data_IF_651050611604
#
_entry.id   IF_651050611604
#
_cell.length_a   1.000
_cell.length_b   1.000
_cell.length_c   1.000
_cell.angle_alpha   90.00
_cell.angle_beta   90.00
_cell.angle_gamma   90.00
#
_symmetry.space_group_name_H-M   'P 1'
#
loop_
_entity.id
_entity.type
_entity.pdbx_description
1 polymer ?
#
# COMPACT_ATOMS: atom_id res chain seq x y z
N UNK A 1 -5.86 22.72 15.40
CA UNK A 1 -5.44 21.64 14.92
C UNK A 1 -4.56 20.98 15.53
N UNK A 2 -5.01 19.55 15.89
CA UNK A 2 -3.86 18.42 16.21
C UNK A 2 -3.14 17.67 15.24
N UNK A 3 -2.64 16.76 15.92
CA UNK A 3 -1.32 16.08 14.91
C UNK A 3 -0.95 14.58 16.07
N UNK A 4 -0.56 13.45 15.58
CA UNK A 4 -0.91 12.06 16.34
C UNK A 4 0.11 11.71 15.61
N UNK A 5 0.95 10.83 15.96
CA UNK A 5 1.78 9.43 15.12
C UNK A 5 1.01 8.51 14.91
N UNK A 6 0.90 8.10 13.59
CA UNK A 6 0.49 6.41 13.87
C UNK A 6 0.97 5.70 15.25
N UNK A 7 0.31 4.37 15.94
CA UNK A 7 0.29 3.92 16.34
C UNK A 7 0.61 4.48 18.18
N UNK A 8 0.11 6.13 18.04
CA UNK A 8 -0.02 6.87 19.16
C UNK A 8 -1.27 7.24 19.63
N UNK A 9 -1.39 7.41 20.83
CA UNK A 9 -2.59 7.72 21.96
C UNK A 9 -2.72 9.27 21.33
N UNK A 10 -4.15 9.55 20.58
CA UNK A 10 -4.83 10.98 20.76
C UNK A 10 -5.18 11.26 21.83
N UNK A 11 -4.89 12.04 23.04
CA UNK A 11 -4.93 12.61 23.90
C UNK A 11 -5.47 13.98 24.22
N UNK A 12 -7.20 14.18 24.05
CA UNK A 12 -7.44 15.62 24.24
C UNK A 12 -8.76 15.70 24.91
N UNK A 13 -8.09 15.98 26.49
CA UNK A 13 -8.80 16.58 27.27
C UNK A 13 -9.64 17.76 26.97
N UNK A 14 -10.78 17.59 27.31
CA UNK A 14 -12.18 18.42 27.34
C UNK A 14 -12.32 19.27 27.96
N UNK A 15 -12.01 20.57 28.16
CA UNK A 15 -12.22 22.01 28.96
C UNK A 15 -14.12 22.35 28.75
N UNK A 16 -15.11 22.37 29.65
CA UNK A 16 -16.23 22.76 29.11
C UNK A 16 -16.76 23.53 30.18
N UNK A 17 -17.25 24.82 29.91
CA UNK A 17 -18.42 25.88 31.09
C UNK A 17 -19.64 25.79 30.54
N UNK A 18 -20.44 25.41 31.35
CA UNK A 18 -21.92 24.91 30.97
C UNK A 18 -22.45 26.54 32.14
N UNK A 19 -23.90 26.88 31.45
CA UNK A 19 -24.49 28.26 32.55
C UNK A 19 -24.81 27.48 33.84
N UNK A 20 -24.67 26.36 34.12
CA UNK A 20 -25.30 25.77 35.61
C UNK A 20 -23.95 25.37 35.92
N UNK A 21 -23.17 25.40 36.09
CA UNK A 21 -21.64 24.26 35.69
C UNK A 21 -21.71 23.00 36.72
N UNK A 22 -22.93 22.21 35.91
CA UNK A 22 -23.16 20.76 35.77
C UNK A 22 -23.29 20.26 34.13
N UNK A 23 -22.24 18.76 34.33
CA UNK A 23 -22.46 18.62 32.77
C UNK A 23 -23.05 17.06 33.46
N UNK A 24 -23.26 16.43 34.37
CA UNK A 24 -24.18 15.51 34.17
C UNK A 24 -25.14 15.11 33.53
N UNK A 25 -25.61 15.76 32.49
CA UNK A 25 -26.55 15.84 31.61
C UNK A 25 -26.05 15.31 29.76
N UNK A 26 -24.82 16.06 29.94
CA UNK A 26 -24.38 16.17 29.01
C UNK A 26 -23.63 14.53 28.19
N UNK A 27 -24.02 14.40 26.75
CA UNK A 27 -23.50 13.03 26.07
C UNK A 27 -22.30 13.38 25.24
N UNK A 28 -21.33 12.83 24.83
CA UNK A 28 -20.43 12.92 24.20
C UNK A 28 -19.79 11.87 22.95
N UNK A 29 -19.83 12.82 21.82
CA UNK A 29 -19.78 11.72 20.63
C UNK A 29 -18.10 12.19 20.27
N UNK A 30 -17.11 11.62 20.07
CA UNK A 30 -16.07 11.94 19.51
C UNK A 30 -16.06 11.28 17.30
N UNK A 31 -16.19 11.87 16.78
CA UNK A 31 -15.70 11.15 15.39
C UNK A 31 -15.11 11.38 14.11
N UNK A 32 -14.07 10.98 13.43
CA UNK A 32 -13.46 11.35 12.58
C UNK A 32 -14.25 11.28 11.25
N UNK A 33 -13.77 12.12 10.38
CA UNK A 33 -14.16 11.75 8.90
C UNK A 33 -13.23 12.67 7.67
N UNK A 34 -12.72 11.97 6.75
CA UNK A 34 -12.12 12.50 5.64
C UNK A 34 -12.75 13.53 5.09
N UNK A 35 -11.96 14.28 4.31
CA UNK A 35 -12.03 15.65 3.44
C UNK A 35 -12.63 15.41 2.01
N UNK A 36 -12.77 14.02 1.72
CA UNK A 36 -13.38 13.67 0.50
C UNK A 36 -14.61 12.75 0.32
N UNK A 37 -15.06 12.51 1.54
CA UNK A 37 -16.27 11.94 1.62
C UNK A 37 -16.90 11.98 2.72
N UNK A 38 -17.93 13.05 2.86
CA UNK A 38 -18.90 13.24 3.99
C UNK A 38 -19.36 12.15 4.71
N UNK A 39 -19.03 10.76 4.18
CA UNK A 39 -19.58 9.09 4.96
C UNK A 39 -19.54 9.52 6.03
N UNK A 40 -20.19 8.53 6.77
CA UNK A 40 -20.17 7.91 7.85
C UNK A 40 -18.74 8.02 8.73
N UNK A 41 -18.78 8.86 9.62
CA UNK A 41 -17.60 9.35 10.42
C UNK A 41 -17.31 8.27 11.32
N UNK A 42 -16.07 7.74 11.41
CA UNK A 42 -15.82 6.62 12.52
C UNK A 42 -16.08 7.22 13.54
N UNK A 43 -16.48 6.45 14.64
CA UNK A 43 -17.08 6.96 15.63
C UNK A 43 -15.41 6.24 16.77
N UNK A 44 -14.82 7.30 17.31
CA UNK A 44 -13.49 7.13 17.88
C UNK A 44 -13.81 6.82 19.53
N UNK A 45 -14.88 7.74 20.00
CA UNK A 45 -15.02 7.50 21.79
C UNK A 45 -16.31 8.29 21.74
N UNK A 46 -16.95 7.79 23.18
CA UNK A 46 -18.50 8.97 23.79
C UNK A 46 -18.08 9.12 25.33
N UNK A 47 -16.86 9.61 25.22
CA UNK A 47 -16.13 9.75 26.34
C UNK A 47 -16.03 10.88 26.68
N UNK A 48 -16.03 12.15 27.25
CA UNK A 48 -15.55 13.23 27.78
C UNK A 48 -14.66 13.64 27.04
N UNK A 49 -13.63 13.25 27.80
CA UNK A 49 -12.15 13.09 27.09
C UNK A 49 -11.87 12.50 25.87
N UNK A 50 -11.27 12.91 25.01
CA UNK A 50 -10.93 11.59 23.99
C UNK A 50 -9.56 11.28 24.30
N UNK A 51 -9.40 9.55 24.60
CA UNK A 51 -7.92 8.87 24.70
C UNK A 51 -8.27 7.79 23.41
N UNK A 52 -7.82 8.09 22.39
CA UNK A 52 -7.99 6.60 21.85
C UNK A 52 -6.34 6.29 20.29
N UNK A 53 -5.81 5.06 20.55
CA UNK A 53 -5.46 5.15 19.53
C UNK A 53 -5.19 4.79 18.43
N UNK A 54 -4.43 5.83 17.70
CA UNK A 54 -4.42 5.98 16.35
C UNK A 54 -3.86 4.78 15.40
N UNK A 55 -4.91 4.15 14.97
CA UNK A 55 -3.70 2.93 13.77
C UNK A 55 -4.83 2.82 12.31
N UNK A 56 -4.02 2.52 11.71
CA UNK A 56 -5.20 2.52 10.11
C UNK A 56 -6.60 1.71 9.90
N UNK A 57 -7.27 1.05 10.98
CA UNK A 57 -8.22 1.25 10.93
C UNK A 57 -9.05 2.55 11.51
N UNK A 58 -8.39 3.27 11.82
CA UNK A 58 -9.18 4.95 12.50
C UNK A 58 -8.49 5.74 11.34
N UNK A 59 -7.01 5.70 11.11
CA UNK A 59 -7.11 6.90 10.06
C UNK A 59 -5.56 6.20 9.90
N UNK A 60 -5.33 6.46 8.11
CA UNK A 60 -3.69 6.53 8.04
C UNK A 60 -2.76 7.43 7.62
N UNK A 61 -2.10 7.95 7.67
CA UNK A 61 -0.59 9.40 7.62
C UNK A 61 -1.06 9.42 5.81
N UNK A 62 -0.90 10.92 5.50
CA UNK A 62 -1.17 11.06 4.22
C UNK A 62 -2.40 12.13 3.68
N UNK A 63 -3.17 11.45 4.25
CA UNK A 63 -5.14 12.03 4.56
C UNK A 63 -5.31 13.00 5.39
N UNK A 64 -6.37 13.80 4.85
CA UNK A 64 -6.71 15.10 5.99
C UNK A 64 -7.77 14.19 6.88
N UNK A 65 -8.18 14.66 7.50
CA UNK A 65 -8.97 14.61 8.63
C UNK A 65 -9.69 15.73 9.62
N UNK A 66 -11.02 15.22 9.39
CA UNK A 66 -12.04 16.57 10.51
C UNK A 66 -12.13 15.27 11.53
N UNK A 67 -11.73 15.91 12.55
CA UNK A 67 -11.94 15.36 14.00
C UNK A 67 -13.20 16.15 14.57
N UNK A 68 -14.05 15.79 15.00
CA UNK A 68 -15.68 16.19 15.20
C UNK A 68 -15.74 15.69 16.57
N UNK A 69 -15.98 16.78 17.58
CA UNK A 69 -16.61 16.81 18.77
C UNK A 69 -18.19 17.07 18.89
N UNK A 70 -19.30 16.48 19.11
CA UNK A 70 -20.30 16.47 19.39
C UNK A 70 -21.16 16.50 20.89
N UNK A 71 -21.31 17.51 21.65
CA UNK A 71 -22.16 17.96 22.98
C UNK A 71 -23.79 17.62 22.84
N UNK A 72 -24.16 16.57 23.34
CA UNK A 72 -25.71 16.74 23.43
C UNK A 72 -26.03 16.67 24.97
N UNK A 73 -26.74 17.89 25.04
CA UNK A 73 -27.55 17.91 26.35
C UNK A 73 -28.64 17.39 25.77
N UNK A 74 -28.66 16.45 26.94
CA UNK A 74 -29.63 14.98 27.17
C UNK A 74 -31.64 15.68 27.89
N UNK A 75 -31.51 16.23 28.09
CA UNK A 75 -32.83 16.97 28.98
C UNK A 75 -33.22 18.11 27.80
N UNK A 76 -32.14 18.87 26.83
CA UNK A 76 -33.15 19.69 26.00
C UNK A 76 -32.98 19.23 24.86
N UNK A 77 -32.05 18.11 24.26
CA UNK A 77 -32.16 17.48 22.75
C UNK A 77 -31.07 19.10 21.63
N UNK A 78 -30.77 19.50 22.60
CA UNK A 78 -29.54 21.04 22.05
C UNK A 78 -28.24 19.91 21.54
N UNK A 79 -27.75 20.04 21.08
CA UNK A 79 -26.55 19.78 20.77
C UNK A 79 -25.18 20.78 20.21
N UNK A 80 -24.09 21.10 20.43
CA UNK A 80 -23.01 21.53 19.94
C UNK A 80 -22.29 20.86 19.43
N UNK A 81 -21.49 21.35 17.84
CA UNK A 81 -20.48 20.66 17.53
C UNK A 81 -19.38 21.58 17.23
N UNK A 82 -17.87 20.79 17.48
CA UNK A 82 -16.93 21.56 17.26
C UNK A 82 -15.92 20.09 15.96
N UNK A 83 -15.32 21.07 15.07
CA UNK A 83 -14.63 20.57 14.10
C UNK A 83 -13.20 20.59 14.24
N UNK A 84 -12.15 20.19 14.04
CA UNK A 84 -10.85 20.42 14.51
C UNK A 84 -9.90 19.18 13.03
N UNK A 85 -8.91 20.29 12.68
CA UNK A 85 -7.90 18.98 11.62
C UNK A 85 -7.36 18.46 12.62
N UNK A 86 -7.54 17.44 11.92
CA UNK A 86 -6.27 16.03 12.43
C UNK A 86 -5.56 15.66 11.34
N UNK A 87 -4.12 15.71 12.01
CA UNK A 87 -3.15 15.13 10.96
C UNK A 87 -2.43 13.86 11.66
N UNK A 88 -2.50 13.32 10.77
CA UNK A 88 -1.90 11.44 11.39
C UNK A 88 -0.55 11.49 10.39
N UNK A 89 0.65 11.39 11.08
CA UNK A 89 1.88 11.63 10.96
C UNK A 89 2.77 10.26 11.19
N UNK A 90 3.66 9.64 10.21
CA UNK A 90 4.47 8.64 10.58
C UNK A 90 5.95 9.44 10.41
N UNK A 91 6.52 8.05 11.24
CA UNK A 91 8.23 8.70 11.08
C UNK A 91 9.00 8.42 9.57
N UNK A 92 8.08 7.70 9.19
CA UNK A 92 8.72 6.95 7.36
C UNK A 92 8.66 8.56 6.64
N UNK A 93 8.40 10.10 7.12
CA UNK A 93 8.13 10.67 6.01
C UNK A 93 9.03 10.89 4.85
N UNK A 94 10.34 11.13 5.46
CA UNK A 94 11.37 11.50 4.87
C UNK A 94 12.28 10.45 4.78
N UNK A 95 13.23 9.23 3.77
CA UNK A 95 13.92 8.52 3.50
C UNK A 95 14.09 7.56 3.01
N UNK A 96 14.71 6.65 3.24
CA UNK A 96 14.99 5.52 1.81
C UNK A 96 15.09 3.92 2.82
N UNK A 97 13.79 3.66 2.19
CA UNK A 97 13.60 1.98 2.61
C UNK A 97 14.46 1.19 2.16
N UNK A 98 15.23 0.19 2.92
CA UNK A 98 16.04 -0.67 2.72
C UNK A 98 15.71 -2.06 3.16
N UNK A 99 16.19 -3.22 1.58
CA UNK A 99 15.70 -4.31 1.75
C UNK A 99 16.83 -4.94 2.43
N UNK A 100 16.92 -5.74 3.49
CA UNK A 100 17.64 -6.41 4.12
C UNK A 100 17.59 -7.79 4.34
N UNK A 101 18.89 -8.68 4.77
CA UNK A 101 18.91 -9.88 4.18
C UNK A 101 19.20 -10.11 6.01
N UNK A 102 18.84 -11.05 6.85
CA UNK A 102 19.22 -11.57 7.83
C UNK A 102 19.15 -12.90 8.11
N UNK A 103 19.68 -13.85 8.21
CA UNK A 103 19.56 -15.08 8.38
C UNK A 103 18.96 -15.82 6.81
N UNK A 104 19.09 -15.86 5.93
CA UNK A 104 18.15 -15.71 4.51
C UNK A 104 16.93 -15.43 4.89
N UNK A 105 16.23 -14.76 5.84
CA UNK A 105 14.62 -13.77 5.79
C UNK A 105 14.51 -12.88 5.45
N UNK A 106 13.95 -11.98 4.91
CA UNK A 106 13.82 -10.57 4.61
C UNK A 106 13.54 -9.39 5.20
N UNK A 107 13.69 -8.15 5.79
CA UNK A 107 13.46 -7.43 6.37
C UNK A 107 13.74 -5.90 5.77
N UNK A 108 12.46 -5.00 6.06
CA UNK A 108 13.04 -3.68 5.85
C UNK A 108 13.40 -2.74 7.19
N UNK A 109 14.04 -2.35 6.34
CA UNK A 109 14.71 -0.83 7.47
C UNK A 109 14.51 0.77 6.79
N UNK A 110 14.41 1.34 7.99
CA UNK A 110 14.13 2.72 6.98
C UNK A 110 15.18 3.42 7.35
N UNK A 111 15.71 4.17 6.56
CA UNK A 111 17.10 5.20 6.66
C UNK A 111 16.38 6.50 6.32
N UNK A 112 16.08 7.36 7.59
CA UNK A 112 16.22 9.11 7.58
C UNK A 112 16.70 9.85 6.82
N UNK A 113 16.51 10.58 6.79
CA UNK A 113 16.75 12.17 5.79
C UNK A 113 18.09 12.92 6.99
N UNK A 114 18.31 12.78 8.20
CA UNK A 114 18.95 12.74 9.28
C UNK A 114 19.94 11.61 9.48
N UNK A 115 20.06 10.98 8.66
CA UNK A 115 21.12 9.79 8.69
C UNK A 115 20.68 8.57 9.36
N UNK A 116 19.61 9.07 10.34
CA UNK A 116 19.46 7.32 11.63
C UNK A 116 18.88 6.71 10.91
N UNK A 117 18.76 5.74 11.37
CA UNK A 117 18.56 3.95 10.97
C UNK A 117 17.30 3.41 12.01
N UNK A 118 16.11 3.37 11.43
CA UNK A 118 14.77 2.70 12.14
C UNK A 118 15.03 1.01 11.54
N UNK A 119 15.45 0.05 12.68
CA UNK A 119 15.51 -1.20 11.79
C UNK A 119 13.89 -2.06 12.33
N UNK A 120 14.26 -2.87 11.47
CA UNK A 120 12.70 -4.03 11.54
C UNK A 120 11.68 -3.73 11.36
N UNK A 121 11.71 -2.60 10.71
CA UNK A 121 10.11 -1.77 9.47
C UNK A 121 8.99 -2.48 10.34
N UNK A 122 8.95 -3.86 9.05
CA UNK A 122 8.20 -4.72 8.60
C UNK A 122 7.90 -5.42 9.63
N UNK A 123 8.95 -5.88 10.45
CA UNK A 123 7.86 -7.11 11.38
C UNK A 123 7.45 -6.40 12.28
N UNK A 124 7.82 -5.11 13.01
CA UNK A 124 7.46 -4.50 13.78
C UNK A 124 6.11 -4.45 13.85
N UNK A 125 5.73 -4.40 12.49
CA UNK A 125 4.49 -3.45 12.20
C UNK A 125 3.48 -5.22 11.95
N UNK A 126 4.49 -6.11 11.62
CA UNK A 126 3.52 -7.10 11.82
C UNK A 126 3.41 -8.55 12.53
N UNK A 127 3.73 -8.20 13.65
CA UNK A 127 3.74 -9.00 14.88
C UNK A 127 5.15 -9.86 14.94
N UNK A 128 6.13 -9.47 15.05
CA UNK A 128 7.30 -9.69 14.62
C UNK A 128 7.45 -11.33 13.37
N UNK A 129 6.65 -11.10 12.46
CA UNK A 129 6.96 -11.86 10.92
C UNK A 129 7.59 -11.22 9.99
N UNK A 130 8.47 -11.83 9.70
CA UNK A 130 9.28 -11.37 8.57
C UNK A 130 8.65 -11.44 6.96
N UNK A 131 9.05 -10.60 6.36
CA UNK A 131 8.74 -10.38 4.46
C UNK A 131 8.43 -11.71 3.86
N UNK A 132 9.81 -12.72 4.38
CA UNK A 132 9.50 -13.95 3.59
C UNK A 132 10.91 -14.45 3.38
N UNK A 133 11.49 -15.43 2.59
CA UNK A 133 12.86 -15.84 2.53
C UNK A 133 13.78 -15.07 0.78
N UNK A 134 15.20 -15.30 0.80
CA UNK A 134 15.92 -14.66 0.10
C UNK A 134 15.42 -13.21 -0.85
N UNK A 135 15.77 -12.52 0.31
CA UNK A 135 15.35 -11.15 -0.58
C UNK A 135 15.69 -10.79 -1.76
N UNK A 136 14.51 -9.91 -3.09
CA UNK A 136 15.44 -9.91 -4.36
C UNK A 136 15.34 -8.57 -4.62
N UNK A 137 14.17 -7.68 -4.40
CA UNK A 137 14.08 -6.62 -4.85
C UNK A 137 13.07 -5.80 -3.88
N UNK A 138 13.03 -4.36 -3.87
CA UNK A 138 11.68 -3.76 -3.31
C UNK A 138 11.50 -2.73 -4.46
N UNK A 139 9.93 -2.39 -4.96
CA UNK A 139 9.38 -1.76 -5.53
C UNK A 139 8.11 -0.89 -4.81
N UNK A 140 8.31 0.54 -4.92
CA UNK A 140 7.25 1.57 -4.15
C UNK A 140 6.21 1.62 -6.01
N UNK A 141 5.44 1.29 -5.75
CA UNK A 141 4.12 1.10 -6.61
C UNK A 141 2.98 2.31 -6.15
N UNK A 142 3.48 3.43 -7.02
CA UNK A 142 2.25 4.71 -7.08
C UNK A 142 0.94 4.59 -8.35
N UNK A 143 -0.14 4.28 -8.18
CA UNK A 143 -0.86 4.19 -9.19
C UNK A 143 -1.33 5.86 -9.69
N UNK A 144 -2.43 5.41 -10.51
CA UNK A 144 -2.96 6.86 -11.38
C UNK A 144 -3.27 7.43 -9.78
N UNK A 145 -3.31 9.03 -10.16
CA UNK A 145 -4.05 9.84 -8.74
C UNK A 145 -5.77 8.94 -8.55
N UNK A 146 -6.38 8.41 -9.74
CA UNK A 146 -7.61 8.04 -9.57
C UNK A 146 -7.72 7.14 -8.86
N UNK A 147 -6.91 6.37 -8.02
CA UNK A 147 -6.89 5.32 -7.76
C UNK A 147 -5.54 5.03 -6.26
N UNK A 148 -5.83 5.84 -5.14
CA UNK A 148 -4.90 5.94 -4.55
C UNK A 148 -4.49 4.52 -3.06
N UNK A 149 -5.88 4.10 -3.64
CA UNK A 149 -5.79 2.74 -2.92
C UNK A 149 -5.18 1.56 -3.10
N UNK A 150 -4.64 1.65 -4.23
CA UNK A 150 -3.89 1.06 -4.85
C UNK A 150 -2.24 0.88 -4.89
N UNK A 151 -1.84 2.11 -4.03
CA UNK A 151 -0.41 2.48 -3.33
C UNK A 151 0.09 1.02 -2.84
N UNK A 152 1.08 0.14 -2.50
CA UNK A 152 1.89 -0.43 -2.45
C UNK A 152 3.36 -0.34 -2.53
N UNK A 153 4.22 -1.44 -1.75
CA UNK A 153 5.06 -1.68 -1.60
C UNK A 153 5.45 -3.26 -2.10
N UNK A 154 6.35 -3.62 -3.33
CA UNK A 154 6.18 -4.58 -3.41
C UNK A 154 7.64 -5.11 -3.03
N UNK A 155 7.34 -5.90 -2.09
CA UNK A 155 8.96 -6.86 -1.45
C UNK A 155 9.06 -8.26 -2.56
N UNK A 156 9.78 -8.11 -3.21
CA UNK A 156 10.23 -9.55 -3.73
C UNK A 156 11.30 -10.43 -2.70
N UNK A 157 10.57 -11.76 -3.23
CA UNK A 157 11.28 -12.91 -2.48
C UNK A 157 11.54 -13.83 -3.50
N UNK A 158 12.47 -14.99 -3.22
CA UNK A 158 12.57 -15.64 -4.16
C UNK A 158 12.24 -17.16 -3.13
N UNK A 159 10.57 -17.50 -2.91
CA UNK A 159 10.18 -18.22 -1.46
C UNK A 159 8.54 -18.24 -2.29
N UNK A 160 7.79 -19.36 -1.42
CA UNK A 160 6.96 -19.72 -2.11
C UNK A 160 5.58 -18.82 -2.27
N UNK A 161 5.74 -17.75 -1.61
CA UNK A 161 4.75 -16.89 -1.75
C UNK A 161 5.39 -15.29 -2.83
N UNK A 162 6.55 -15.81 -3.48
CA UNK A 162 7.05 -14.54 -4.10
C UNK A 162 7.25 -12.97 -3.33
N UNK A 163 7.32 -13.54 -1.92
CA UNK A 163 7.06 -11.74 -0.93
C UNK A 163 6.10 -11.36 -0.75
N UNK A 164 6.10 -10.09 -0.38
CA UNK A 164 4.79 -9.45 0.47
C UNK A 164 4.46 -8.25 -0.50
N UNK A 165 3.07 -7.66 -0.69
CA UNK A 165 2.38 -6.66 -1.06
C UNK A 165 2.19 -6.08 0.63
N UNK A 166 2.85 -4.72 0.88
CA UNK A 166 2.90 -4.07 1.99
C UNK A 166 2.32 -2.46 2.00
N UNK A 167 1.92 -1.94 2.36
CA UNK A 167 1.52 -0.59 3.20
C UNK A 167 2.69 0.13 3.11
N UNK A 168 3.06 1.71 2.10
CA UNK A 168 4.13 1.98 1.86
C UNK A 168 3.50 3.20 2.59
N UNK A 169 2.93 2.99 3.86
CA UNK A 169 2.76 4.37 5.16
C UNK A 169 3.06 3.53 6.41
N UNK A 170 2.54 2.42 6.72
CA UNK A 170 2.63 1.35 7.61
C UNK A 170 3.47 0.53 7.56
N UNK A 171 3.97 0.17 6.58
CA UNK A 171 5.11 -1.41 6.17
C UNK A 171 3.70 -3.08 6.63
N UNK A 172 2.34 -2.68 7.34
CA UNK A 172 2.09 -3.70 7.50
C UNK A 172 1.62 -4.36 6.13
N UNK A 173 1.88 -6.21 5.95
CA UNK A 173 1.84 -6.92 5.10
C UNK A 173 0.13 -7.06 4.48
N UNK A 174 -0.42 -6.26 3.54
CA UNK A 174 -1.37 -6.32 2.32
C UNK A 174 -1.73 -7.97 2.29
N UNK A 175 -1.14 -8.73 1.43
CA UNK A 175 -1.15 -9.65 1.08
C UNK A 175 -0.10 -10.57 0.53
N UNK A 176 0.09 -11.57 0.54
CA UNK A 176 1.47 -12.15 -0.29
C UNK A 176 1.43 -11.74 -1.73
N UNK A 177 2.37 -11.71 -2.13
CA UNK A 177 2.72 -11.74 -3.88
C UNK A 177 1.81 -12.44 -4.37
N UNK A 178 1.95 -14.01 -4.71
CA UNK A 178 1.42 -14.90 -5.30
C UNK A 178 -0.04 -14.65 -5.21
N UNK A 179 -0.76 -14.37 -4.40
CA UNK A 179 -2.07 -13.54 -4.10
C UNK A 179 -2.80 -12.56 -4.33
N UNK A 180 -1.58 -11.71 -5.25
CA UNK A 180 -1.99 -10.93 -6.34
C UNK A 180 -2.36 -11.18 -7.46
N UNK A 181 -2.56 -12.34 -7.74
CA UNK A 181 -2.86 -13.27 -8.84
C UNK A 181 -4.37 -13.59 -9.10
N UNK A 182 -4.86 -13.10 -10.24
CA UNK A 182 -6.02 -14.15 -10.49
C UNK A 182 -6.03 -15.36 -10.61
N UNK A 183 -5.15 -16.04 -11.17
CA UNK A 183 -4.92 -17.10 -11.12
C UNK A 183 -3.65 -17.81 -10.07
N UNK A 184 -3.76 -18.88 -9.80
CA UNK A 184 -2.76 -19.45 -8.62
C UNK A 184 -1.77 -19.90 -9.87
N UNK A 185 -0.25 -19.88 -9.20
CA UNK A 185 0.60 -20.50 -10.17
C UNK A 185 0.93 -22.06 -9.49
N UNK A 186 1.20 -22.66 -10.94
CA UNK A 186 1.94 -24.05 -10.75
C UNK A 186 2.86 -24.37 -10.15
N UNK A 187 4.00 -23.22 -9.77
CA UNK A 187 5.22 -23.64 -9.16
C UNK A 187 5.04 -23.21 -7.94
N UNK A 188 6.32 -23.76 -7.14
CA UNK A 188 5.68 -24.00 -5.95
C UNK A 188 7.07 -22.47 -4.84
N UNK A 189 7.59 -22.06 -6.07
CA UNK A 189 8.39 -21.31 -5.46
C UNK A 189 8.17 -19.85 -6.38
N UNK A 190 7.70 -19.04 -6.28
CA UNK A 190 8.43 -17.87 -7.16
C UNK A 190 9.49 -17.35 -7.27
N UNK A 191 9.86 -16.72 -8.52
CA UNK A 191 11.11 -15.76 -8.21
C UNK A 191 10.73 -14.61 -9.14
N UNK A 192 9.93 -13.12 -8.20
CA UNK A 192 9.82 -12.44 -9.07
C UNK A 192 11.04 -11.33 -9.19
N UNK A 193 11.39 -10.95 -10.59
CA UNK A 193 12.79 -10.57 -11.13
C UNK A 193 12.55 -9.35 -11.16
N UNK A 194 11.26 -8.92 -11.44
CA UNK A 194 11.49 -7.02 -11.87
C UNK A 194 9.78 -7.13 -11.76
N UNK A 195 9.74 -5.13 -11.33
CA UNK A 195 8.52 -4.65 -11.80
C UNK A 195 8.92 -3.48 -12.60
N UNK A 196 7.95 -3.72 -13.55
CA UNK A 196 8.09 -2.22 -14.55
C UNK A 196 6.39 -1.60 -14.63
N UNK A 197 6.86 -0.23 -14.34
CA UNK A 197 5.68 0.73 -14.27
C UNK A 197 5.19 0.69 -15.56
N UNK A 198 4.22 0.68 -16.60
CA UNK A 198 3.82 1.24 -18.17
C UNK A 198 2.84 2.40 -17.85
N UNK A 199 2.89 2.85 -18.81
CA UNK A 199 1.71 4.42 -19.20
C UNK A 199 0.09 3.76 -18.27
N UNK A 200 -0.31 2.69 -19.12
CA UNK A 200 -1.48 2.23 -18.41
C UNK A 200 -1.66 0.65 -17.99
N UNK A 201 -0.61 -0.26 -18.17
CA UNK A 201 -0.40 -1.33 -17.92
C UNK A 201 1.11 -1.61 -16.83
N UNK A 202 1.34 -2.37 -15.62
CA UNK A 202 2.09 -2.59 -15.35
C UNK A 202 2.38 -4.41 -15.48
N UNK A 203 3.77 -4.56 -15.77
CA UNK A 203 4.56 -5.50 -15.57
C UNK A 203 5.15 -5.89 -14.64
N UNK A 204 4.98 -7.61 -14.31
CA UNK A 204 6.25 -8.08 -13.54
C UNK A 204 6.64 -9.03 -14.01
N UNK A 205 7.89 -9.24 -13.70
CA UNK A 205 8.48 -10.76 -14.73
C UNK A 205 8.41 -11.37 -12.96
N UNK A 206 7.87 -12.64 -13.59
CA UNK A 206 8.47 -13.64 -12.49
C UNK A 206 8.64 -15.67 -13.42
N UNK A 207 9.56 -15.77 -12.46
CA UNK A 207 9.97 -17.27 -12.97
C UNK A 207 10.45 -17.02 -14.59
N UNK A 208 10.90 -15.98 -14.98
CA UNK A 208 11.46 -15.35 -17.04
C UNK A 208 10.07 -15.37 -17.17
N UNK A 209 8.93 -14.88 -16.62
CA UNK A 209 7.34 -15.06 -17.55
C UNK A 209 7.08 -13.49 -17.45
N UNK A 210 6.56 -13.57 -18.30
CA UNK A 210 6.00 -11.62 -18.09
C UNK A 210 4.48 -11.35 -17.90
N UNK A 211 3.79 -11.34 -16.74
CA UNK A 211 2.64 -10.82 -16.47
C UNK A 211 2.45 -9.75 -16.40
N UNK A 212 0.93 -9.29 -16.75
CA UNK A 212 0.73 -7.99 -16.77
C UNK A 212 -0.85 -7.47 -15.63
N UNK A 213 -0.67 -6.54 -15.62
CA UNK A 213 -2.33 -6.01 -14.85
C UNK A 213 -2.32 -4.46 -15.42
N UNK A 214 -3.52 -4.08 -15.55
CA UNK A 214 -3.93 -2.99 -16.26
C UNK A 214 -4.46 -2.35 -15.15
N UNK A 215 -3.50 -1.28 -15.52
CA UNK A 215 -3.96 -0.05 -13.93
C UNK A 215 -5.52 0.90 -14.10
N UNK A 216 -5.71 0.89 -15.37
CA UNK A 216 -7.11 1.57 -15.34
C UNK A 216 -8.31 0.63 -15.43
N UNK A 217 -7.86 -0.12 -15.29
CA UNK A 217 -9.37 -1.36 -15.02
C UNK A 217 -10.09 -1.69 -13.52
N UNK A 218 -10.87 -1.81 -13.32
CA UNK A 218 -11.40 -1.95 -12.22
C UNK A 218 -10.83 -3.83 -11.22
N UNK A 219 -9.70 -4.37 -11.82
CA UNK A 219 -9.48 -5.53 -11.53
C UNK A 219 -7.98 -5.28 -10.95
N UNK A 220 -7.87 -5.14 -9.83
CA UNK A 220 -6.38 -4.76 -8.92
C UNK A 220 -5.81 -6.02 -9.16
N UNK A 221 -5.83 -7.23 -9.69
CA UNK A 221 -4.83 -8.54 -9.71
C UNK A 221 -4.11 -8.54 -11.14
N UNK A 222 -3.35 -9.57 -10.57
CA UNK A 222 -2.21 -9.45 -11.95
C UNK A 222 -3.04 -10.73 -13.14
N UNK A 223 -2.64 -10.19 -13.99
CA UNK A 223 -3.41 -11.82 -14.89
C UNK A 223 -2.16 -12.82 -14.93
N UNK A 224 -2.48 -13.96 -15.53
CA UNK A 224 -1.52 -15.36 -15.88
C UNK A 224 -0.20 -14.31 -16.92
N UNK A 225 0.96 -15.43 -16.80
CA UNK A 225 1.90 -14.94 -17.80
C UNK A 225 1.08 -15.00 -19.21
N UNK A 226 2.28 -14.04 -19.58
CA UNK A 226 1.55 -13.69 -21.39
C UNK A 226 1.62 -14.41 -21.71
N UNK A 227 0.76 -15.16 -22.91
CA UNK A 227 1.31 -16.07 -23.53
C UNK A 227 2.18 -15.42 -24.77
N UNK A 228 3.10 -16.25 -25.64
CA UNK A 228 3.51 -15.89 -26.80
C UNK A 228 2.42 -15.61 -27.75
N UNK A 229 2.31 -15.05 -28.84
CA UNK A 229 1.73 -15.13 -29.80
C UNK A 229 1.97 -16.06 -31.13
N UNK A 230 0.61 -16.68 -31.36
CA UNK A 230 1.17 -17.59 -32.70
C UNK A 230 2.33 -17.77 -33.48
N UNK A 231 3.11 -18.55 -33.44
CA UNK A 231 4.82 -19.02 -33.78
C UNK A 231 5.66 -18.38 -32.70
N UNK A 232 5.91 -17.72 -32.00
CA UNK A 232 6.41 -17.42 -30.78
C UNK A 232 7.27 -18.67 -29.85
N UNK A 233 6.30 -19.27 -29.92
CA UNK A 233 6.48 -20.54 -28.83
C UNK A 233 7.25 -20.21 -27.44
N UNK A 234 7.48 -20.51 -26.62
CA UNK A 234 7.68 -20.66 -25.21
C UNK A 234 9.62 -20.14 -25.58
N UNK A 235 9.04 -18.46 -23.92
CA UNK A 235 10.31 -18.10 -24.07
C UNK A 235 10.46 -18.19 -22.57
N UNK A 236 11.73 -17.16 -22.65
CA UNK A 236 12.34 -16.66 -21.45
C UNK A 236 12.78 -15.14 -21.07
N UNK A 237 12.36 -14.31 -20.47
CA UNK A 237 12.59 -13.00 -20.07
C UNK A 237 13.83 -12.96 -19.77
N UNK A 238 15.09 -11.90 -20.16
CA UNK A 238 15.64 -11.38 -19.17
C UNK A 238 14.90 -10.54 -18.19
N UNK A 239 15.86 -10.14 -16.45
CA UNK A 239 15.03 -9.77 -15.77
C UNK A 239 15.33 -8.10 -15.68
N UNK A 240 14.88 -7.47 -17.12
CA UNK A 240 14.81 -5.90 -17.59
C UNK A 240 13.61 -5.21 -18.77
N UNK A 241 13.37 -4.47 -18.61
CA UNK A 241 12.50 -4.03 -19.61
C UNK A 241 13.43 -2.76 -20.25
N UNK A 242 13.06 -2.27 -21.86
CA UNK A 242 13.34 -1.66 -22.70
C UNK A 242 12.00 -1.27 -22.91
N UNK A 243 11.73 1.01 -22.15
CA UNK A 243 10.85 1.40 -22.61
C UNK A 243 10.62 2.17 -23.92
N UNK A 244 9.65 1.30 -24.84
CA UNK A 244 9.50 2.47 -26.02
C UNK A 244 8.42 3.15 -26.34
N UNK A 245 8.01 4.16 -25.49
CA UNK A 245 6.72 4.52 -25.28
C UNK A 245 5.40 3.95 -25.63
N UNK A 246 5.02 2.97 -24.24
CA UNK A 246 4.04 2.26 -24.52
C UNK A 246 4.03 0.91 -24.96
N UNK A 247 4.94 0.49 -25.67
CA UNK A 247 5.60 -1.10 -26.45
C UNK A 247 6.36 -1.34 -25.86
N UNK A 248 6.44 -1.99 -24.18
CA UNK A 248 7.78 -2.43 -23.23
C UNK A 248 8.57 -3.89 -24.46
N UNK A 249 9.96 -3.39 -24.53
CA UNK A 249 10.98 -4.95 -25.41
C UNK A 249 11.33 -5.36 -24.05
N UNK A 250 11.48 -6.61 -24.93
CA UNK A 250 11.39 -7.73 -23.70
C UNK A 250 12.89 -8.26 -24.16
N UNK A 251 13.84 -8.94 -23.87
CA UNK A 251 14.59 -10.03 -24.38
C UNK A 251 14.62 -11.05 -24.27
N UNK A 252 14.06 -12.11 -25.11
CA UNK A 252 14.03 -13.72 -24.90
C UNK A 252 15.36 -14.11 -24.49
N UNK A 253 15.91 -14.70 -23.33
CA UNK A 253 17.13 -15.38 -23.27
C UNK A 253 17.40 -16.53 -24.07
N UNK A 254 16.46 -17.27 -23.98
CA UNK A 254 16.08 -18.87 -24.90
C UNK A 254 16.27 -18.87 -26.17
N UNK A 255 15.93 -17.78 -26.52
CA UNK A 255 15.77 -18.02 -28.13
C UNK A 255 16.50 -17.02 -29.12
N UNK A 256 16.86 -16.21 -28.09
CA UNK A 256 18.07 -14.69 -28.37
C UNK A 256 17.55 -13.81 -29.43
N UNK A 257 16.15 -13.23 -29.51
CA UNK A 257 15.40 -12.39 -29.63
C UNK A 257 14.29 -11.50 -28.81
N UNK A 258 14.13 -10.43 -29.60
CA UNK A 258 13.23 -9.28 -28.90
C UNK A 258 11.96 -9.53 -29.15
N UNK A 259 11.17 -9.31 -27.67
CA UNK A 259 9.88 -9.52 -27.62
C UNK A 259 9.10 -8.39 -27.35
N UNK A 260 8.13 -7.79 -28.09
CA UNK A 260 7.43 -6.91 -27.82
C UNK A 260 5.71 -6.95 -26.88
N UNK A 261 5.34 -6.15 -26.55
CA UNK A 261 3.94 -5.94 -25.91
C UNK A 261 3.62 -4.51 -26.45
N UNK A 262 2.20 -4.65 -26.90
CA UNK A 262 1.12 -3.59 -27.43
C UNK A 262 0.20 -3.16 -26.44
N UNK A 263 0.45 -2.29 -25.50
CA UNK A 263 -0.24 -1.71 -24.77
C UNK A 263 -2.08 -2.11 -25.07
N UNK A 264 -2.12 -1.74 -26.41
CA UNK A 264 -3.62 -1.22 -26.78
C UNK A 264 -4.38 -2.42 -27.29
N UNK A 265 -2.89 -3.73 -27.87
CA UNK A 265 -3.47 -5.28 -27.86
C UNK A 265 -3.74 -6.44 -26.45
N UNK A 266 -5.09 -6.85 -26.43
CA UNK A 266 -5.17 -7.59 -25.43
C UNK A 266 -4.49 -8.88 -25.76
N UNK A 267 -3.82 -8.89 -26.90
CA UNK A 267 -2.43 -10.54 -27.22
C UNK A 267 -1.26 -10.64 -26.06
N UNK A 268 -0.97 -11.72 -26.39
CA UNK A 268 -0.13 -11.97 -25.77
C UNK A 268 1.95 -11.06 -26.25
N UNK A 269 2.69 -11.80 -26.17
CA UNK A 269 3.99 -11.27 -26.77
C UNK A 269 4.25 -11.53 -28.26
N UNK A 270 4.34 -10.61 -28.98
CA UNK A 270 5.00 -10.51 -30.19
C UNK A 270 6.48 -10.44 -30.30
N UNK A 271 6.86 -11.39 -31.58
CA UNK A 271 8.58 -11.34 -32.32
C UNK A 271 8.50 -9.74 -32.54
N UNK A 272 9.79 -8.96 -32.09
CA UNK A 272 10.12 -7.80 -33.30
C UNK A 272 10.61 -8.77 -34.29
N UNK A 273 10.36 -8.32 -35.62
CA UNK A 273 10.41 -8.39 -36.67
C UNK A 273 12.06 -7.33 -37.00
N UNK A 274 12.81 -8.06 -37.20
CA UNK A 274 14.05 -6.77 -37.95
C UNK A 274 14.18 -6.42 -39.07
#
# INVERSE_FOLDING_TARGET
KYSVMLYDYLNIPLSLTTSQNDDSHLSYVWYLSTDTTRKVADTLSKSKDLNVLIDPSHAVPGENYTLTLKVTDETTGVYYRQEMKLEVMTQFTKGTVLLCEENGEAELNFLNSDHSLIENIYSRANGGKRVGRNPLRIFSVNPLPAQPSLKFEAIMCEDENGGMLASPVSFEGLKPLRKGFAVDFEETVLKPELYFKGMLIDYIIINRQVCRRAVNMLLPEWETPLVATQGVGNYEVAPFVMDATGAPIFYDTKNKRLLWHYMWNWGGLHQLSS
#
